data_IF_391718328241
#
_entry.id   IF_391718328241
#
_cell.length_a   1.000
_cell.length_b   1.000
_cell.length_c   1.000
_cell.angle_alpha   90.00
_cell.angle_beta   90.00
_cell.angle_gamma   90.00
#
_symmetry.space_group_name_H-M   'P 1'
#
loop_
_entity.id
_entity.type
_entity.pdbx_description
1 polymer ?
#
# COMPACT_ATOMS: atom_id res chain seq x y z
N UNK A 1 -4.62 17.67 17.78
CA UNK A 1 -5.21 17.86 16.58
C UNK A 1 -4.44 17.96 15.28
N UNK A 2 -3.39 17.63 15.41
CA UNK A 2 -2.26 17.43 14.41
C UNK A 2 -2.16 16.15 13.97
N UNK A 3 -2.60 14.85 14.41
CA UNK A 3 -2.25 13.51 14.23
C UNK A 3 -3.31 12.81 13.18
N UNK A 4 -4.67 13.65 12.84
CA UNK A 4 -5.83 12.83 12.46
C UNK A 4 -5.52 13.04 10.68
N UNK A 5 -3.90 13.74 10.31
CA UNK A 5 -4.07 13.91 8.72
C UNK A 5 -2.70 13.09 8.18
N UNK A 6 -1.68 12.66 9.22
CA UNK A 6 -0.65 11.68 8.90
C UNK A 6 -1.19 10.83 7.22
N UNK A 7 -1.34 11.37 6.13
CA UNK A 7 -1.52 10.88 4.78
C UNK A 7 -0.06 9.70 4.58
N UNK A 8 -0.33 8.40 4.93
CA UNK A 8 0.97 8.04 4.63
C UNK A 8 1.67 7.41 5.81
N UNK A 9 2.03 5.89 5.65
CA UNK A 9 2.23 4.97 6.85
C UNK A 9 4.24 5.53 6.85
N UNK A 10 4.82 5.87 5.97
CA UNK A 10 6.10 6.25 5.75
C UNK A 10 6.74 6.81 6.67
N UNK A 11 7.40 6.19 7.18
CA UNK A 11 8.58 6.38 8.38
C UNK A 11 10.11 6.90 7.58
N UNK A 12 10.45 8.57 8.30
CA UNK A 12 11.51 8.95 7.31
C UNK A 12 13.36 8.41 7.91
N UNK A 13 13.95 8.13 7.28
CA UNK A 13 14.90 7.46 7.35
C UNK A 13 16.19 7.48 6.32
N UNK A 14 17.62 7.04 6.70
CA UNK A 14 18.62 7.56 6.10
C UNK A 14 18.85 6.02 5.83
N UNK A 15 17.99 4.55 5.96
CA UNK A 15 18.33 3.31 5.14
C UNK A 15 19.04 3.46 3.72
N UNK A 16 19.54 2.33 3.44
CA UNK A 16 19.74 2.09 2.02
C UNK A 16 18.62 1.19 1.42
N UNK A 17 17.56 1.00 2.18
CA UNK A 17 16.39 0.95 1.58
C UNK A 17 15.12 2.06 1.06
N UNK A 18 15.74 3.17 2.25
CA UNK A 18 15.08 4.11 1.55
C UNK A 18 15.54 5.14 0.42
N UNK A 19 17.06 4.71 -0.05
CA UNK A 19 17.79 5.55 -1.17
C UNK A 19 17.53 5.10 -2.59
N UNK A 20 16.70 3.44 -1.99
CA UNK A 20 16.06 2.72 -3.82
C UNK A 20 15.18 3.20 -4.22
N UNK A 21 15.27 3.33 -5.88
CA UNK A 21 14.01 4.00 -6.51
C UNK A 21 13.45 3.26 -6.21
N UNK A 22 11.80 4.04 -6.18
CA UNK A 22 10.68 3.63 -5.87
C UNK A 22 9.90 2.66 -7.27
N UNK A 23 10.57 2.47 -8.46
CA UNK A 23 10.35 1.75 -9.18
C UNK A 23 10.50 -0.05 -9.04
N UNK A 24 11.96 0.40 -8.78
CA UNK A 24 12.88 -0.85 -8.47
C UNK A 24 11.90 -1.66 -7.01
N UNK A 25 11.51 -0.93 -6.22
CA UNK A 25 11.13 -1.02 -4.44
C UNK A 25 9.54 -1.44 -5.15
N UNK A 26 8.50 -1.30 -5.72
CA UNK A 26 7.32 -1.80 -6.76
C UNK A 26 7.40 -2.67 -7.04
N UNK A 27 8.39 -2.81 -7.99
CA UNK A 27 8.80 -4.62 -9.10
C UNK A 27 8.88 -5.64 -8.16
N UNK A 28 10.26 -5.16 -7.21
CA UNK A 28 10.24 -6.20 -6.12
C UNK A 28 9.08 -6.72 -5.35
N UNK A 29 8.76 -5.91 -5.06
CA UNK A 29 6.96 -6.53 -4.23
C UNK A 29 6.21 -6.61 -4.66
N UNK A 30 5.89 -6.31 -6.15
CA UNK A 30 4.76 -7.87 -6.71
C UNK A 30 6.14 -8.84 -6.44
N UNK A 31 7.02 -8.98 -7.15
CA UNK A 31 7.74 -10.15 -7.19
C UNK A 31 7.48 -11.00 -6.01
N UNK A 32 8.07 -10.58 -4.74
CA UNK A 32 7.98 -10.88 -3.47
C UNK A 32 6.78 -11.48 -2.92
N UNK A 33 5.34 -10.80 -3.49
CA UNK A 33 4.22 -11.65 -3.26
C UNK A 33 4.21 -12.58 -3.95
N UNK A 34 4.40 -12.94 -5.62
CA UNK A 34 4.54 -13.88 -6.39
C UNK A 34 4.99 -14.81 -5.67
N UNK A 35 6.53 -14.55 -5.07
CA UNK A 35 7.51 -15.75 -4.52
C UNK A 35 6.94 -16.55 -3.32
N UNK A 36 6.25 -15.73 -2.61
CA UNK A 36 5.47 -15.76 -1.33
C UNK A 36 4.25 -17.10 -1.73
N UNK A 37 3.08 -16.59 -2.99
CA UNK A 37 2.34 -17.57 -3.30
C UNK A 37 3.18 -19.21 -3.78
N UNK A 38 4.29 -18.59 -4.27
CA UNK A 38 4.77 -20.44 -4.96
C UNK A 38 5.65 -20.97 -3.56
N UNK A 39 5.98 -20.69 -2.37
CA UNK A 39 6.70 -20.92 -1.55
C UNK A 39 5.21 -22.38 -1.03
N UNK A 40 5.85 -23.64 -1.06
CA UNK A 40 5.38 -24.27 -0.74
C UNK A 40 5.94 -25.24 0.79
N UNK A 41 5.59 -25.56 1.73
CA UNK A 41 5.90 -26.22 2.99
C UNK A 41 6.17 -24.89 3.67
N UNK A 42 6.91 -24.91 5.18
CA UNK A 42 7.22 -24.40 6.08
C UNK A 42 8.63 -23.45 5.94
N UNK A 43 9.62 -24.76 5.21
CA UNK A 43 11.03 -24.41 5.00
C UNK A 43 11.08 -23.20 3.98
N UNK A 44 10.40 -23.48 3.35
CA UNK A 44 9.94 -21.85 2.27
C UNK A 44 9.72 -21.18 2.86
N UNK A 45 8.60 -21.00 3.95
CA UNK A 45 7.87 -19.40 4.45
C UNK A 45 9.06 -19.13 5.64
N UNK A 46 9.96 -20.43 6.05
CA UNK A 46 11.29 -20.01 6.79
C UNK A 46 12.14 -19.05 6.08
N UNK A 47 12.67 -19.42 5.16
CA UNK A 47 13.47 -18.39 4.08
C UNK A 47 13.25 -17.52 4.13
N UNK A 48 11.49 -16.93 3.66
CA UNK A 48 11.14 -15.62 3.76
C UNK A 48 10.98 -15.28 4.96
N UNK A 49 10.73 -15.46 6.11
CA UNK A 49 10.79 -15.11 7.36
C UNK A 49 12.06 -14.17 7.55
N UNK A 50 13.20 -15.02 7.35
CA UNK A 50 14.36 -14.50 7.53
C UNK A 50 14.92 -13.56 6.67
N UNK A 51 14.22 -13.70 5.43
CA UNK A 51 14.97 -12.51 4.41
C UNK A 51 13.83 -11.18 4.96
N UNK A 52 12.72 -11.42 5.39
CA UNK A 52 12.09 -10.30 5.53
C UNK A 52 12.94 -9.62 7.24
N UNK A 53 12.82 -10.52 7.83
CA UNK A 53 13.59 -9.82 9.13
C UNK A 53 15.35 -9.34 8.43
N UNK A 54 16.13 -9.70 7.74
CA UNK A 54 16.75 -9.15 6.96
C UNK A 54 16.35 -8.01 6.69
N UNK A 55 15.72 -7.79 5.89
CA UNK A 55 15.10 -6.26 5.18
C UNK A 55 15.05 -5.36 6.61
N UNK A 56 13.81 -5.81 7.15
CA UNK A 56 14.05 -4.53 8.48
C UNK A 56 15.16 -4.29 9.19
N UNK A 57 15.93 -4.97 9.27
CA UNK A 57 17.17 -4.63 9.76
C UNK A 57 18.05 -3.86 8.98
N UNK A 58 18.43 -4.34 7.55
CA UNK A 58 18.63 -3.00 6.39
C UNK A 58 17.89 -1.46 6.72
N UNK A 59 16.67 -1.70 7.09
CA UNK A 59 15.48 -0.63 7.12
C UNK A 59 15.91 -0.07 8.15
N UNK A 60 16.67 -0.38 8.95
CA UNK A 60 16.21 0.59 10.36
C UNK A 60 15.05 0.44 10.85
N UNK A 61 13.99 0.06 10.40
CA UNK A 61 12.35 0.35 11.08
C UNK A 61 12.06 -0.38 12.63
N UNK A 62 12.08 0.44 13.27
CA UNK A 62 11.32 -0.54 14.48
C UNK A 62 10.32 -1.58 14.29
N UNK A 63 10.56 -2.78 14.45
CA UNK A 63 9.83 -3.88 14.18
C UNK A 63 8.40 -3.57 14.95
N UNK A 64 7.98 -3.17 15.81
CA UNK A 64 6.93 -2.77 16.97
C UNK A 64 6.14 -1.62 16.39
N UNK A 65 6.61 -0.80 15.45
CA UNK A 65 6.23 0.54 14.62
C UNK A 65 5.32 -0.49 13.73
N UNK A 66 5.92 -0.95 12.62
CA UNK A 66 5.25 -1.59 11.25
C UNK A 66 4.21 -2.93 12.06
N UNK A 67 4.31 -3.29 13.23
CA UNK A 67 3.32 -4.64 13.82
C UNK A 67 1.81 -3.69 14.15
N UNK A 68 2.63 -2.45 15.09
CA UNK A 68 1.20 -1.72 15.34
C UNK A 68 0.57 -0.72 14.20
N UNK A 69 1.05 -0.38 13.19
CA UNK A 69 0.24 -0.05 11.15
C UNK A 69 -0.29 -1.40 11.07
N UNK A 70 0.45 -2.86 11.19
CA UNK A 70 -0.71 -3.89 10.33
C UNK A 70 -1.63 -4.26 11.38
N UNK A 71 -2.16 -3.82 13.01
CA UNK A 71 -2.41 -4.28 13.69
C UNK A 71 -4.04 -4.65 13.25
N UNK A 72 -4.58 -4.04 12.51
CA UNK A 72 -6.12 -3.85 11.98
C UNK A 72 -6.45 -4.83 10.67
N UNK A 73 -5.28 -5.09 9.88
CA UNK A 73 -4.93 -6.33 9.43
C UNK A 73 -4.35 -7.82 9.67
N UNK A 74 -4.06 -7.31 10.66
CA UNK A 74 -3.76 -8.69 11.57
C UNK A 74 -4.99 -9.51 11.77
N UNK A 75 -6.07 -8.50 12.14
CA UNK A 75 -7.36 -9.21 12.53
C UNK A 75 -7.94 -10.01 11.38
N UNK A 76 -7.44 -9.37 9.89
CA UNK A 76 -8.25 -9.68 9.29
C UNK A 76 -7.58 -11.17 8.87
N UNK A 77 -6.02 -11.05 8.91
CA UNK A 77 -5.09 -12.10 7.95
C UNK A 77 -5.64 -13.40 9.67
N UNK A 78 -5.91 -13.49 11.09
CA UNK A 78 -5.93 -14.46 11.53
C UNK A 78 -7.92 -15.00 11.06
N UNK A 79 -8.48 -14.21 10.68
CA UNK A 79 -9.92 -14.91 10.41
C UNK A 79 -9.40 -15.93 9.27
N UNK A 80 -8.94 -14.97 8.15
CA UNK A 80 -8.74 -15.90 7.13
C UNK A 80 -7.88 -17.26 7.74
N UNK A 81 -6.42 -17.37 8.44
CA UNK A 81 -6.24 -18.28 8.43
C UNK A 81 -7.29 -19.43 9.30
N UNK A 82 -8.21 -19.06 10.61
CA UNK A 82 -9.40 -19.23 11.12
C UNK A 82 -10.11 -20.73 10.10
N UNK A 83 -10.31 -19.59 8.82
CA UNK A 83 -11.41 -20.28 7.74
C UNK A 83 -10.75 -20.98 7.42
N UNK A 84 -9.28 -21.35 7.25
CA UNK A 84 -8.45 -22.59 6.23
C UNK A 84 -8.37 -23.66 7.31
N UNK A 85 -8.87 -23.59 8.45
CA UNK A 85 -9.30 -24.67 9.40
C UNK A 85 -10.39 -25.99 9.03
N UNK A 86 -11.43 -25.11 8.41
CA UNK A 86 -12.62 -25.57 8.12
C UNK A 86 -12.46 -25.84 6.47
N UNK A 87 -11.43 -25.40 6.02
CA UNK A 87 -11.45 -25.87 4.32
C UNK A 87 -10.49 -27.21 3.74
N UNK A 88 -9.44 -27.53 4.44
CA UNK A 88 -8.52 -28.57 4.50
C UNK A 88 -8.80 -29.31 5.75
N UNK A 89 -9.58 -30.53 5.40
CA UNK A 89 -9.92 -32.03 6.08
C UNK A 89 -8.92 -33.10 6.42
N UNK A 90 -7.63 -32.79 6.01
CA UNK A 90 -6.91 -34.26 5.18
C UNK A 90 -6.24 -34.44 6.69
N UNK A 91 -5.56 -35.73 6.89
CA UNK A 91 -5.26 -35.89 7.84
C UNK A 91 -6.12 -36.82 9.06
N UNK A 92 -5.62 -37.47 10.30
CA UNK A 92 -6.41 -37.66 11.57
C UNK A 92 -6.86 -36.54 12.00
N UNK A 93 -8.48 -36.97 12.31
CA UNK A 93 -9.54 -36.35 13.38
C UNK A 93 -9.19 -35.99 14.89
N UNK A 94 -8.54 -34.81 15.25
CA UNK A 94 -7.85 -34.19 15.72
C UNK A 94 -8.98 -34.33 17.15
N UNK A 95 -10.80 -33.64 16.45
CA UNK A 95 -11.85 -33.21 17.37
C UNK A 95 -13.03 -33.22 16.44
N UNK A 96 -13.94 -34.34 16.94
CA UNK A 96 -15.01 -34.25 16.13
C UNK A 96 -16.22 -33.57 16.70
N UNK A 97 -17.07 -32.15 16.67
CA UNK A 97 -18.23 -32.40 17.34
C UNK A 97 -19.24 -31.24 16.51
N UNK A 98 -19.98 -32.45 15.82
CA UNK A 98 -21.18 -32.24 14.55
C UNK A 98 -20.36 -31.92 13.37
N UNK A 99 -20.66 -30.83 12.55
CA UNK A 99 -20.60 -30.44 11.85
C UNK A 99 -18.57 -29.80 11.26
N UNK A 100 -18.22 -29.48 12.21
CA UNK A 100 -17.21 -29.11 12.75
C UNK A 100 -15.80 -30.58 12.85
N UNK A 101 -15.30 -30.17 11.78
CA UNK A 101 -14.33 -31.80 12.01
C UNK A 101 -12.76 -30.90 11.77
N UNK A 102 -11.80 -31.16 12.79
CA UNK A 102 -10.60 -30.47 12.61
C UNK A 102 -9.55 -31.65 12.88
N UNK A 103 -8.69 -31.81 11.75
CA UNK A 103 -8.01 -32.27 11.53
C UNK A 103 -6.44 -31.97 11.92
N UNK A 104 -5.42 -32.51 12.28
CA UNK A 104 -4.09 -32.46 11.40
C UNK A 104 -3.73 -31.38 10.48
N UNK A 105 -4.19 -31.75 9.79
CA UNK A 105 -3.97 -30.92 8.28
C UNK A 105 -4.55 -29.78 8.52
N UNK A 106 -6.13 -29.63 8.83
CA UNK A 106 -6.53 -28.27 8.68
C UNK A 106 -6.04 -27.33 10.05
N UNK A 107 -5.02 -27.48 10.82
CA UNK A 107 -4.34 -27.05 11.73
C UNK A 107 -2.84 -26.74 11.22
N UNK A 108 -2.43 -27.54 10.31
CA UNK A 108 -0.97 -27.29 9.52
C UNK A 108 -1.45 -26.41 8.65
N UNK A 109 -2.60 -26.44 7.96
CA UNK A 109 -2.84 -25.36 6.73
C UNK A 109 -3.30 -24.10 7.44
N UNK A 110 -3.95 -23.74 8.36
CA UNK A 110 -4.30 -22.71 9.04
C UNK A 110 -2.96 -21.94 9.54
N UNK A 111 -1.88 -22.73 10.22
CA UNK A 111 -0.78 -22.49 10.89
C UNK A 111 0.51 -21.51 9.23
N UNK A 112 0.13 -22.65 8.69
CA UNK A 112 0.77 -22.15 6.88
C UNK A 112 0.27 -21.17 6.47
N UNK A 113 -1.14 -20.84 6.35
CA UNK A 113 -1.56 -19.62 5.25
C UNK A 113 -1.67 -18.54 6.61
N UNK A 114 -1.89 -18.66 7.73
CA UNK A 114 -1.47 -17.84 8.43
C UNK A 114 -0.12 -16.65 8.40
N UNK A 115 1.02 -17.55 8.60
CA UNK A 115 2.72 -17.55 8.49
C UNK A 115 2.79 -16.50 7.76
N UNK A 116 1.91 -17.33 6.24
CA UNK A 116 2.18 -16.75 4.74
C UNK A 116 1.37 -15.06 4.42
N UNK A 117 0.41 -15.03 5.26
CA UNK A 117 0.03 -14.18 4.86
C UNK A 117 0.49 -12.86 5.89
N UNK A 118 0.66 -13.27 7.24
CA UNK A 118 1.84 -12.16 8.03
C UNK A 118 2.53 -11.48 7.28
N UNK A 119 3.69 -12.79 6.84
CA UNK A 119 4.92 -12.38 5.97
C UNK A 119 4.87 -11.34 4.65
N UNK A 120 3.99 -11.96 4.19
CA UNK A 120 3.14 -10.71 2.87
C UNK A 120 2.92 -9.56 3.15
N UNK A 121 2.26 -9.57 4.50
CA UNK A 121 2.04 -8.11 4.78
C UNK A 121 3.08 -7.60 5.48
N UNK A 122 3.79 -7.95 6.26
CA UNK A 122 5.33 -7.31 6.36
C UNK A 122 6.08 -6.96 5.15
N UNK A 123 6.37 -7.47 4.56
CA UNK A 123 7.14 -7.62 3.46
C UNK A 123 6.53 -6.09 2.25
N UNK A 124 5.55 -5.97 2.09
CA UNK A 124 4.74 -5.08 1.79
C UNK A 124 4.38 -3.62 2.59
N UNK A 125 4.85 -3.93 3.63
CA UNK A 125 4.69 -2.89 4.49
C UNK A 125 5.78 -2.17 4.43
N UNK A 126 7.03 -2.64 4.49
CA UNK A 126 8.24 -2.08 4.18
C UNK A 126 8.82 -1.28 2.77
N UNK A 127 8.02 -1.76 1.59
CA UNK A 127 7.57 -0.70 0.59
C UNK A 127 7.05 0.85 1.07
N UNK A 128 5.59 0.80 1.61
CA UNK A 128 4.89 1.73 2.00
C UNK A 128 5.52 2.28 2.83
N UNK A 129 6.31 2.20 4.02
CA UNK A 129 7.01 2.70 5.23
C UNK A 129 8.41 3.27 4.68
N UNK A 130 9.52 3.11 3.48
CA UNK A 130 10.01 3.04 2.84
C UNK A 130 10.44 4.22 2.21
N UNK A 131 8.86 4.28 1.02
CA UNK A 131 8.48 5.36 0.18
C UNK A 131 7.47 6.24 -0.15
N UNK A 132 8.18 7.92 -0.49
CA UNK A 132 6.70 8.29 0.11
C UNK A 132 6.05 8.16 -1.04
N UNK A 133 4.51 8.64 -0.62
CA UNK A 133 3.58 8.64 -1.90
C UNK A 133 3.46 8.83 -3.37
N UNK A 134 3.99 10.63 -3.30
CA UNK A 134 4.55 10.88 -4.49
C UNK A 134 5.90 9.89 -5.69
N UNK A 135 6.66 9.62 -4.88
CA UNK A 135 7.76 8.61 -5.35
C UNK A 135 6.84 7.68 -5.56
N UNK A 136 6.06 6.75 -4.97
CA UNK A 136 5.19 5.73 -5.49
C UNK A 136 4.73 6.10 -6.36
N UNK A 137 3.74 7.04 -6.71
CA UNK A 137 2.88 7.61 -8.41
C UNK A 137 4.42 8.17 -9.01
N UNK A 138 4.85 8.57 -9.23
CA UNK A 138 6.08 8.41 -10.26
C UNK A 138 6.65 7.41 -10.96
N UNK A 139 6.51 6.33 -9.72
CA UNK A 139 7.09 5.37 -10.08
C UNK A 139 6.04 4.44 -10.91
N UNK A 140 4.81 4.45 -10.71
CA UNK A 140 4.06 3.84 -11.70
C UNK A 140 3.17 4.65 -12.81
N UNK A 141 3.08 5.60 -12.63
CA UNK A 141 3.42 6.39 -14.15
C UNK A 141 4.48 6.20 -14.93
N UNK A 142 5.70 5.93 -14.54
CA UNK A 142 6.81 5.53 -15.30
C UNK A 142 6.67 3.92 -15.92
N UNK A 143 6.30 2.97 -14.69
CA UNK A 143 5.72 1.79 -15.39
C UNK A 143 4.70 1.83 -16.07
N UNK A 144 3.92 2.70 -16.35
CA UNK A 144 2.95 2.52 -17.40
C UNK A 144 3.30 3.29 -18.76
N UNK A 145 4.35 3.61 -18.71
CA UNK A 145 4.82 4.40 -19.52
C UNK A 145 4.98 3.33 -21.44
N UNK A 146 5.73 2.45 -21.11
CA UNK A 146 5.80 1.07 -22.19
C UNK A 146 4.03 1.00 -22.44
N UNK A 147 3.30 1.31 -21.65
CA UNK A 147 2.13 0.72 -22.29
C UNK A 147 1.19 2.47 -23.33
N UNK A 148 1.84 3.49 -22.93
CA UNK A 148 1.74 4.54 -23.78
C UNK A 148 1.31 4.01 -25.41
N UNK A 149 2.51 3.56 -25.91
CA UNK A 149 2.28 2.49 -26.88
C UNK A 149 0.65 1.93 -27.49
N UNK A 150 -0.25 1.61 -26.59
CA UNK A 150 -1.58 0.53 -26.43
C UNK A 150 -2.28 1.99 -26.40
N UNK A 151 -2.02 2.91 -26.32
CA UNK A 151 -3.25 4.40 -25.95
C UNK A 151 -3.27 4.84 -24.61
N UNK A 152 -2.37 3.98 -23.70
CA UNK A 152 -2.61 4.43 -22.29
C UNK A 152 -1.83 5.73 -21.68
N UNK A 153 -3.01 7.14 -21.76
CA UNK A 153 -2.40 8.55 -21.26
C UNK A 153 -1.57 8.56 -19.95
N UNK A 154 0.00 7.94 -19.92
CA UNK A 154 0.66 7.55 -18.66
C UNK A 154 1.09 8.67 -17.62
N UNK A 155 1.22 10.26 -19.22
CA UNK A 155 1.81 10.93 -18.53
C UNK A 155 0.36 11.54 -17.59
N UNK A 156 -0.64 11.80 -18.73
CA UNK A 156 -1.63 12.67 -17.84
C UNK A 156 -2.22 11.91 -16.66
N UNK A 157 -1.97 10.56 -16.78
CA UNK A 157 -2.24 9.95 -15.80
C UNK A 157 -1.52 9.85 -14.50
N UNK A 158 -0.12 9.95 -14.42
CA UNK A 158 0.69 10.75 -13.31
C UNK A 158 0.36 12.52 -13.16
N UNK A 159 0.35 13.30 -14.00
CA UNK A 159 -0.09 14.37 -13.41
C UNK A 159 -1.24 14.67 -12.62
N UNK A 160 -2.27 13.72 -13.13
CA UNK A 160 -3.88 14.08 -12.15
C UNK A 160 -3.52 13.40 -11.25
N UNK A 161 -2.99 12.23 -10.96
CA UNK A 161 -2.47 11.78 -9.23
C UNK A 161 -1.17 12.36 -8.60
N UNK A 162 -0.29 13.11 -9.53
CA UNK A 162 0.73 14.35 -8.46
C UNK A 162 -0.22 15.81 -7.77
N UNK A 163 -1.24 16.09 -8.78
CA UNK A 163 -2.19 17.24 -8.78
C UNK A 163 -3.20 16.75 -7.23
N UNK A 164 -3.68 15.54 -7.55
CA UNK A 164 -4.29 15.25 -6.59
C UNK A 164 -3.75 15.07 -4.86
N UNK A 165 -2.33 14.50 -5.35
CA UNK A 165 -1.82 14.27 -4.21
C UNK A 165 -1.36 15.23 -3.08
N UNK A 166 -1.16 16.16 -4.01
CA UNK A 166 -1.13 17.71 -3.81
C UNK A 166 -1.87 18.38 -2.62
N UNK A 167 -2.82 18.69 -3.37
CA UNK A 167 -4.31 19.28 -2.82
C UNK A 167 -4.97 18.34 -1.79
N UNK A 168 -4.66 17.45 -1.85
CA UNK A 168 -5.64 16.26 -0.63
C UNK A 168 -5.41 17.22 0.81
N UNK A 169 -4.41 17.22 1.39
CA UNK A 169 -3.99 18.14 2.31
C UNK A 169 -4.73 19.27 2.31
N UNK A 170 -4.84 20.02 1.86
CA UNK A 170 -5.97 21.36 1.55
C UNK A 170 -7.46 21.14 1.16
N UNK A 171 -7.85 19.82 0.48
CA UNK A 171 -8.87 19.82 0.76
C UNK A 171 -9.56 19.04 2.11
N UNK A 172 -8.73 18.31 2.51
CA UNK A 172 -8.69 17.78 4.11
C UNK A 172 -8.85 18.78 5.00
N UNK A 173 -8.11 20.03 5.05
CA UNK A 173 -8.45 21.26 5.84
C UNK A 173 -9.48 21.90 5.62
N UNK A 174 -10.22 22.00 3.84
CA UNK A 174 -11.21 22.73 4.08
C UNK A 174 -12.91 22.02 4.24
N UNK A 175 -12.83 20.57 4.07
CA UNK A 175 -13.46 19.75 4.73
C UNK A 175 -13.83 20.04 5.84
N UNK A 176 -12.62 20.18 7.03
CA UNK A 176 -13.07 20.11 7.90
C UNK A 176 -12.96 21.68 9.11
N UNK A 177 -13.12 22.97 8.05
CA UNK A 177 -13.55 24.09 7.93
C UNK A 177 -15.10 24.23 7.53
N UNK A 178 -15.75 23.73 6.69
CA UNK A 178 -16.91 23.04 5.94
C UNK A 178 -17.48 22.69 6.94
N UNK A 179 -17.46 21.35 7.74
CA UNK A 179 -17.85 20.73 8.38
C UNK A 179 -18.44 21.68 9.99
N UNK A 180 -17.28 22.23 10.50
CA UNK A 180 -17.33 23.30 12.33
C UNK A 180 -18.30 23.99 11.23
N UNK A 181 -18.27 24.77 10.18
CA UNK A 181 -19.31 25.96 9.74
C UNK A 181 -20.37 25.75 9.74
N UNK A 182 -20.52 24.30 9.03
CA UNK A 182 -21.86 24.21 9.00
C UNK A 182 -23.01 23.85 10.24
N UNK A 183 -21.81 22.99 11.19
CA UNK A 183 -22.53 22.40 12.83
C UNK A 183 -22.57 23.88 13.45
N UNK A 184 -21.70 25.05 13.09
CA UNK A 184 -22.09 26.15 13.79
C UNK A 184 -23.44 26.61 13.51
N UNK A 185 -23.94 26.58 12.25
CA UNK A 185 -25.10 27.11 11.02
C UNK A 185 -26.48 26.07 12.25
N UNK A 186 -26.21 25.40 12.74
CA UNK A 186 -27.00 24.30 13.55
C UNK A 186 -26.97 23.22 12.67
N UNK A 187 -26.74 22.44 11.93
CA UNK A 187 -26.61 20.97 11.23
C UNK A 187 -26.44 20.17 12.42
N UNK A 188 -27.44 19.08 12.54
CA UNK A 188 -27.11 18.30 13.51
C UNK A 188 -27.08 16.82 12.63
N UNK A 189 -25.78 16.02 13.46
CA UNK A 189 -25.97 15.04 12.75
C UNK A 189 -26.96 14.01 13.72
N UNK A 190 -27.56 14.08 14.77
CA UNK A 190 -28.00 13.25 15.57
C UNK A 190 -30.02 13.24 14.99
N UNK A 191 -29.82 12.03 15.14
CA UNK A 191 -31.15 11.24 15.08
C UNK A 191 -31.92 10.39 13.68
N UNK A 192 -32.34 10.95 12.71
CA UNK A 192 -32.95 10.07 11.65
C UNK A 192 -31.82 10.44 10.07
N UNK A 193 -31.63 9.33 9.35
CA UNK A 193 -31.19 8.96 8.05
C UNK A 193 -30.89 10.09 7.51
N UNK A 194 -32.65 10.88 6.95
CA UNK A 194 -32.62 11.87 6.56
C UNK A 194 -31.51 13.02 6.68
N UNK A 195 -31.39 13.48 7.66
CA UNK A 195 -30.71 14.47 8.85
C UNK A 195 -29.62 14.52 8.32
N UNK A 196 -29.03 13.20 8.49
CA UNK A 196 -27.79 12.61 8.31
C UNK A 196 -27.27 13.06 6.74
N UNK A 197 -28.03 12.65 5.74
CA UNK A 197 -28.52 12.71 3.96
C UNK A 197 -28.09 14.65 3.95
N UNK A 198 -29.01 14.80 4.43
CA UNK A 198 -29.01 16.60 4.56
C UNK A 198 -27.83 17.16 5.09
N UNK A 199 -27.07 16.86 6.04
CA UNK A 199 -25.61 16.95 6.60
C UNK A 199 -24.91 17.17 5.65
N UNK A 200 -25.05 15.55 4.56
CA UNK A 200 -23.37 14.99 3.94
C UNK A 200 -24.13 16.47 2.92
N UNK A 201 -24.66 16.53 2.39
CA UNK A 201 -25.31 17.71 1.13
C UNK A 201 -24.72 19.18 1.58
N UNK A 202 -25.27 19.42 2.45
CA UNK A 202 -24.57 20.87 3.19
C UNK A 202 -23.30 21.15 3.15
N UNK A 203 -22.66 19.99 3.93
CA UNK A 203 -20.97 19.81 3.28
C UNK A 203 -20.67 19.93 2.09
N UNK A 204 -20.93 19.03 1.53
CA UNK A 204 -20.46 18.69 -0.13
C UNK A 204 -20.42 19.46 -1.40
N UNK A 205 -21.85 20.31 -1.36
CA UNK A 205 -22.39 21.14 -1.84
C UNK A 205 -20.88 22.40 -1.63
N UNK A 206 -20.96 23.01 -0.25
CA UNK A 206 -19.70 23.93 -0.64
C UNK A 206 -18.35 23.83 -0.83
N UNK A 207 -18.24 22.48 -0.44
CA UNK A 207 -16.84 21.66 -1.31
C UNK A 207 -16.14 21.49 -2.56
N UNK A 208 -17.16 21.03 -3.08
CA UNK A 208 -17.57 20.65 -4.58
C UNK A 208 -17.10 22.36 -5.49
N UNK A 209 -17.79 23.79 -5.13
CA UNK A 209 -17.62 24.84 -5.50
C UNK A 209 -16.62 25.45 -5.11
N UNK A 210 -15.89 24.59 -3.82
CA UNK A 210 -14.05 25.37 -3.74
C UNK A 210 -13.21 24.60 -4.52
N UNK A 211 -13.45 23.54 -4.80
CA UNK A 211 -12.52 22.65 -5.57
C UNK A 211 -12.70 23.22 -7.20
N UNK A 212 -13.68 22.91 -7.55
CA UNK A 212 -14.28 23.71 -9.00
C UNK A 212 -13.65 24.74 -9.12
N UNK A 213 -13.12 25.64 -8.32
CA UNK A 213 -12.81 27.67 -8.04
C UNK A 213 -10.79 27.16 -8.43
N UNK A 214 -10.38 26.04 -7.33
CA UNK A 214 -9.39 25.80 -7.65
C UNK A 214 -8.72 24.96 -8.63
N UNK A 215 -9.09 24.06 -9.33
CA UNK A 215 -9.35 23.65 -10.54
C UNK A 215 -9.06 24.81 -11.97
N UNK A 216 -10.69 25.49 -12.05
CA UNK A 216 -9.93 27.01 -12.72
C UNK A 216 -8.96 27.54 -12.73
N UNK A 217 -8.64 28.15 -11.31
CA UNK A 217 -7.23 28.87 -10.50
C UNK A 217 -5.73 28.02 -11.37
N UNK A 218 -6.07 26.90 -11.05
CA UNK A 218 -4.75 25.78 -11.31
C UNK A 218 -4.47 25.93 -12.98
N UNK A 219 -6.03 25.91 -14.07
CA UNK A 219 -5.97 25.68 -15.14
C UNK A 219 -4.97 26.74 -15.82
N UNK A 220 -5.74 27.88 -15.34
CA UNK A 220 -5.36 29.53 -15.72
C UNK A 220 -4.01 29.83 -15.32
N UNK A 221 -3.52 29.11 -14.20
CA UNK A 221 -1.92 29.03 -13.89
C UNK A 221 -1.15 27.95 -14.90
N UNK A 222 -1.55 27.14 -15.55
CA UNK A 222 -1.00 26.27 -16.04
C UNK A 222 -0.65 26.94 -17.54
N UNK A 223 -2.06 27.49 -17.86
CA UNK A 223 -2.02 28.05 -19.19
C UNK A 223 -0.98 29.46 -18.96
N UNK A 224 -1.19 30.07 -18.43
CA UNK A 224 -0.38 31.09 -18.06
C UNK A 224 1.67 30.66 -18.21
N UNK A 225 1.39 29.57 -17.73
CA UNK A 225 3.11 29.14 -17.61
C UNK A 225 3.22 27.97 -19.00
N UNK A 226 2.77 28.46 -20.28
CA UNK A 226 2.74 27.81 -21.66
C UNK A 226 2.38 26.34 -21.39
N UNK A 227 1.84 26.05 -20.29
CA UNK A 227 1.98 24.18 -21.02
C UNK A 227 1.40 23.31 -21.72
N UNK A 228 1.60 22.89 -22.15
CA UNK A 228 1.45 21.87 -23.24
C UNK A 228 1.49 20.22 -23.30
N UNK A 229 1.51 20.01 -22.16
CA UNK A 229 1.61 18.37 -22.50
C UNK A 229 2.75 18.00 -21.94
N UNK A 230 3.24 16.93 -22.28
CA UNK A 230 4.23 15.82 -21.92
C UNK A 230 5.62 16.40 -23.03
N UNK A 231 5.26 17.11 -23.80
CA UNK A 231 6.73 17.12 -25.37
C UNK A 231 7.44 18.67 -24.46
N UNK A 232 8.32 18.16 -24.57
CA UNK A 232 10.09 19.08 -23.80
C UNK A 232 9.94 19.39 -22.62
N UNK A 233 9.20 18.99 -21.37
CA UNK A 233 9.66 18.82 -19.92
C UNK A 233 10.18 18.44 -19.29
N UNK A 234 11.03 18.76 -18.60
CA UNK A 234 11.99 17.93 -17.53
C UNK A 234 11.55 17.65 -16.49
N UNK A 235 11.84 16.87 -15.48
CA UNK A 235 11.62 16.83 -14.30
C UNK A 235 12.86 17.21 -13.26
N UNK A 236 12.15 18.00 -12.26
CA UNK A 236 13.16 18.32 -11.52
C UNK A 236 14.06 17.61 -10.17
N UNK A 237 12.83 16.01 -9.76
CA UNK A 237 13.69 15.45 -9.58
C UNK A 237 13.56 13.68 -10.39
N UNK A 238 14.29 13.98 -11.41
CA UNK A 238 14.02 12.38 -11.99
C UNK A 238 14.38 11.56 -11.20
N UNK A 239 13.74 10.04 -11.45
CA UNK A 239 14.53 9.03 -10.67
C UNK A 239 15.30 8.20 -11.78
N UNK A 240 16.12 8.03 -10.85
CA UNK A 240 17.54 7.85 -11.02
C UNK A 240 17.49 6.23 -10.10
N UNK A 241 18.50 5.06 -11.38
CA UNK A 241 19.10 3.69 -10.38
C UNK A 241 20.15 4.23 -9.79
N UNK A 242 19.96 3.34 -8.67
CA UNK A 242 21.30 3.66 -7.56
C UNK A 242 21.76 2.76 -7.54
N UNK A 243 23.29 2.48 -6.74
CA UNK A 243 23.88 1.34 -6.63
C UNK A 243 23.24 0.54 -5.76
N UNK A 244 22.64 1.01 -5.20
CA UNK A 244 21.66 0.12 -3.77
C UNK A 244 20.26 -0.46 -4.98
N UNK A 245 19.67 -0.37 -5.72
CA UNK A 245 19.44 -0.73 -6.32
C UNK A 245 19.48 -2.34 -7.30
N UNK A 246 20.84 -2.39 -7.54
CA UNK A 246 21.45 -3.62 -8.07
C UNK A 246 21.74 -4.26 -6.85
N UNK A 247 22.18 -4.13 -5.61
CA UNK A 247 22.07 -4.56 -4.33
C UNK A 247 20.83 -5.33 -3.71
N UNK A 248 19.50 -4.34 -4.01
CA UNK A 248 18.17 -4.46 -3.70
C UNK A 248 17.87 -6.16 -4.63
N UNK A 249 18.34 -6.09 -5.90
CA UNK A 249 17.90 -6.87 -7.14
C UNK A 249 18.52 -8.22 -6.46
N UNK A 250 20.09 -8.08 -6.71
CA UNK A 250 20.87 -9.62 -5.65
C UNK A 250 20.11 -10.13 -5.03
N UNK A 251 19.63 -9.30 -3.65
CA UNK A 251 18.92 -9.75 -2.51
C UNK A 251 17.76 -10.68 -3.21
N UNK A 252 17.21 -10.01 -3.61
CA UNK A 252 15.98 -10.88 -4.53
C UNK A 252 15.54 -11.72 -5.10
N UNK A 253 17.06 -11.87 -5.83
CA UNK A 253 17.45 -13.05 -6.50
C UNK A 253 17.87 -14.42 -5.65
N UNK A 254 18.92 -14.01 -4.97
CA UNK A 254 19.13 -14.59 -3.41
C UNK A 254 17.98 -15.73 -3.33
N UNK A 255 16.57 -14.62 -2.31
CA UNK A 255 15.56 -14.74 -1.94
C UNK A 255 15.07 -15.89 -3.02
N UNK A 256 15.04 -15.66 -4.38
CA UNK A 256 14.23 -16.29 -5.43
C UNK A 256 14.70 -17.52 -5.27
N UNK A 257 15.92 -18.16 -5.67
CA UNK A 257 16.72 -18.67 -5.55
C UNK A 257 16.67 -19.51 -4.58
N UNK A 258 16.70 -19.29 -3.36
CA UNK A 258 16.44 -20.07 -2.04
C UNK A 258 15.31 -21.06 -1.63
N UNK A 259 13.94 -19.97 -2.06
CA UNK A 259 12.75 -20.50 -2.10
C UNK A 259 12.59 -21.61 -3.51
N UNK A 260 12.86 -21.52 -4.79
CA UNK A 260 13.40 -22.75 -5.67
C UNK A 260 13.62 -23.95 -4.94
N UNK A 261 14.79 -23.39 -4.76
CA UNK A 261 15.76 -24.68 -4.12
C UNK A 261 15.05 -25.37 -2.95
N UNK A 262 14.34 -24.87 -2.28
CA UNK A 262 13.63 -25.59 -1.66
C UNK A 262 12.33 -26.20 -1.86
N UNK A 263 11.85 -25.74 -2.74
CA UNK A 263 10.57 -26.28 -3.02
C UNK A 263 10.64 -27.37 -4.49
N UNK A 264 12.26 -27.54 -5.16
CA UNK A 264 12.84 -29.09 -5.63
C UNK A 264 13.48 -29.18 -5.02
N UNK A 265 13.56 -29.03 -3.71
CA UNK A 265 14.36 -30.26 -2.50
C UNK A 265 13.07 -31.09 -1.66
N UNK A 266 11.88 -30.40 -1.25
CA UNK A 266 10.98 -31.21 -0.80
C UNK A 266 10.23 -31.30 -1.54
#
# INVERSE_FOLDING_TARGET
>A
MNEVFSFGSYYPGDSPLHKCDARTKLTLGFVFLIVALMAQGFAGLGVMAVFVAFLYVVSRIPFGKAMRSLAPLMAIALICALLNLFVDQSGETLFKWGIIEISTGSVHSCLFVGCRIILMMMGMSLITMTTTTLDLTAAVEQMLHPFARFGVPAHELGMIMGIALRFMPQFATELANVYHAQISRGAALDGSPVKGLRMLSSVTIPLFASVFRHAETLSAAMDARCYHGEEGRTRLHPLRYSKFDAFAIAAFAVLVCGVVAVNVLL
#
